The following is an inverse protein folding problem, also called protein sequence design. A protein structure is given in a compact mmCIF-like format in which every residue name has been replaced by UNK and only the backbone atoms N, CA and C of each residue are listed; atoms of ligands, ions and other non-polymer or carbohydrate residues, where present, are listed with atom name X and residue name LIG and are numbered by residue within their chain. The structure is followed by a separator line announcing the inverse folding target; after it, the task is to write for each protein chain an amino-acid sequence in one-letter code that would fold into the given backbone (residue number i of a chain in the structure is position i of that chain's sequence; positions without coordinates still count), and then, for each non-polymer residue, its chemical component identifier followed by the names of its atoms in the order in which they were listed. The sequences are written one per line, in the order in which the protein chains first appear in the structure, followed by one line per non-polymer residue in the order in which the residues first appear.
data_IF_522633116678
#
_entry.id   IF_522633116678
#
_cell.length_a   1.000
_cell.length_b   1.000
_cell.length_c   1.000
_cell.angle_alpha   90.00
_cell.angle_beta   90.00
_cell.angle_gamma   90.00
#
_symmetry.space_group_name_H-M   'P 1'
#
loop_
_entity.id
_entity.type
_entity.pdbx_description
1 polymer ?
#
# COMPACT_ATOMS: atom_id res chain seq x y z
N UNK A 1 -17.05 -15.44 30.36
CA UNK A 1 -15.99 -14.70 29.26
C UNK A 1 -15.96 -15.86 27.76
N UNK A 2 -16.53 -15.41 27.21
CA UNK A 2 -16.85 -16.26 25.73
C UNK A 2 -15.15 -15.97 24.70
N UNK A 3 -14.37 -16.28 25.04
CA UNK A 3 -13.18 -16.44 24.46
C UNK A 3 -12.97 -16.50 22.69
N UNK A 4 -13.26 -15.43 22.31
CA UNK A 4 -13.53 -14.93 21.02
C UNK A 4 -12.85 -15.46 20.52
N UNK A 5 -12.44 -16.92 20.08
CA UNK A 5 -11.21 -17.00 19.02
C UNK A 5 -11.40 -16.44 18.05
N UNK A 6 -11.14 -15.34 17.40
CA UNK A 6 -10.66 -14.46 16.44
C UNK A 6 -10.03 -16.14 15.10
N UNK A 7 -10.93 -16.36 14.27
CA UNK A 7 -10.64 -16.84 13.34
C UNK A 7 -9.81 -15.83 12.25
N UNK A 8 -8.81 -15.55 12.25
CA UNK A 8 -8.54 -14.94 11.48
C UNK A 8 -8.02 -15.40 9.92
N UNK A 9 -8.83 -15.10 9.07
CA UNK A 9 -8.71 -16.20 7.68
C UNK A 9 -7.95 -15.94 7.39
N UNK A 10 -6.59 -17.00 6.74
CA UNK A 10 -5.88 -17.03 6.07
C UNK A 10 -4.88 -15.61 5.51
N UNK A 11 -6.17 -15.62 4.59
CA UNK A 11 -5.71 -13.59 3.51
C UNK A 11 -5.30 -12.46 4.94
N UNK A 12 -6.08 -12.74 6.31
CA UNK A 12 -5.26 -11.90 7.14
C UNK A 12 -4.02 -12.07 7.90
N UNK A 13 -3.85 -13.34 7.74
CA UNK A 13 -2.35 -13.99 8.76
C UNK A 13 -1.30 -13.34 7.76
N UNK A 14 -0.92 -13.55 6.04
CA UNK A 14 -0.72 -13.27 5.26
C UNK A 14 -0.54 -11.42 5.14
N UNK A 15 -1.64 -11.03 5.04
CA UNK A 15 -1.49 -9.39 4.91
C UNK A 15 -1.08 -8.98 6.30
N UNK A 16 -0.74 -9.97 7.59
CA UNK A 16 -0.32 -9.59 8.93
C UNK A 16 1.60 -9.39 8.49
N UNK A 17 2.28 -9.75 7.48
CA UNK A 17 3.47 -10.43 7.35
C UNK A 17 4.04 -8.94 6.65
N UNK A 18 5.37 -8.27 7.10
CA UNK A 18 5.46 -6.71 6.84
C UNK A 18 5.84 -7.03 5.56
N UNK A 19 7.04 -7.91 5.49
CA UNK A 19 7.12 -8.05 3.88
C UNK A 19 6.35 -8.01 2.49
N UNK A 20 4.89 -8.93 2.64
CA UNK A 20 3.98 -8.84 1.97
C UNK A 20 3.36 -7.38 1.69
N UNK A 21 3.47 -6.49 2.77
CA UNK A 21 2.92 -4.94 2.54
C UNK A 21 3.62 -4.41 2.16
N UNK A 22 5.58 -4.23 1.98
CA UNK A 22 6.46 -3.75 1.12
C UNK A 22 6.17 -4.13 -0.14
N UNK A 23 6.06 -5.53 -0.56
CA UNK A 23 6.10 -5.34 -2.06
C UNK A 23 4.65 -4.84 -2.52
N UNK A 24 3.91 -4.84 -1.80
CA UNK A 24 2.53 -3.92 -2.45
C UNK A 24 3.09 -2.86 -2.49
N UNK A 25 3.27 -2.03 -1.39
CA UNK A 25 4.04 -0.31 -1.06
C UNK A 25 4.78 0.19 -2.55
N UNK A 26 5.85 -0.98 -2.84
CA UNK A 26 7.17 -1.06 -4.13
C UNK A 26 6.15 -0.79 -5.22
N UNK A 27 5.09 -1.64 -5.41
CA UNK A 27 4.22 -2.10 -6.81
C UNK A 27 3.37 -0.13 -7.12
N UNK A 28 2.70 0.04 -5.94
CA UNK A 28 2.21 0.95 -6.15
C UNK A 28 3.22 2.33 -6.21
N UNK A 29 4.10 2.29 -5.55
CA UNK A 29 5.41 3.32 -5.83
C UNK A 29 5.66 3.62 -7.67
N UNK A 30 5.68 1.95 -7.89
CA UNK A 30 6.15 2.31 -9.54
C UNK A 30 5.30 2.45 -10.15
N UNK A 31 3.76 1.73 -9.59
CA UNK A 31 2.69 2.57 -10.97
C UNK A 31 2.22 4.15 -10.35
N UNK A 32 3.06 4.74 -9.07
CA UNK A 32 2.62 6.05 -9.07
C UNK A 32 3.80 6.98 -9.88
N UNK A 33 5.11 6.11 -10.38
CA UNK A 33 5.85 7.00 -11.19
C UNK A 33 5.42 7.03 -12.49
N UNK A 34 5.22 5.35 -12.80
CA UNK A 34 4.11 5.10 -14.25
C UNK A 34 3.16 6.21 -14.59
N UNK A 35 2.41 6.30 -13.39
CA UNK A 35 1.12 7.66 -13.13
C UNK A 35 1.57 9.05 -13.53
N UNK A 36 2.60 9.47 -13.07
CA UNK A 36 3.22 10.71 -13.57
C UNK A 36 3.82 11.18 -14.29
N UNK A 37 4.78 9.71 -15.25
CA UNK A 37 5.29 10.05 -16.51
C UNK A 37 4.56 10.28 -17.50
N UNK A 38 3.43 9.46 -16.90
CA UNK A 38 2.18 9.74 -18.23
C UNK A 38 1.29 11.04 -17.95
N UNK A 39 1.26 11.38 -16.92
CA UNK A 39 0.49 12.49 -16.53
C UNK A 39 0.96 14.12 -17.31
N UNK A 40 2.38 14.06 -16.86
CA UNK A 40 3.29 14.32 -17.48
C UNK A 40 3.48 15.05 -19.27
N UNK A 41 3.22 13.80 -20.06
CA UNK A 41 3.06 13.70 -21.22
C UNK A 41 1.41 14.32 -21.81
N UNK A 42 0.93 13.69 -21.18
CA UNK A 42 -0.86 14.11 -21.23
C UNK A 42 -0.83 15.00 -21.11
N UNK A 43 -0.23 15.71 -19.97
CA UNK A 43 -1.12 17.16 -19.24
C UNK A 43 -2.57 16.56 -18.44
N UNK A 44 -2.90 15.07 -18.49
CA UNK A 44 -4.25 15.32 -18.13
C UNK A 44 -4.62 15.68 -16.44
N UNK A 45 -5.23 15.95 -16.05
CA UNK A 45 -5.42 16.57 -13.95
C UNK A 45 -6.07 14.97 -13.85
N UNK A 46 -6.76 14.23 -14.49
CA UNK A 46 -7.38 12.62 -14.05
C UNK A 46 -6.18 11.50 -13.86
N UNK A 47 -5.23 11.57 -14.66
CA UNK A 47 -3.84 10.79 -14.28
C UNK A 47 -2.92 11.38 -13.03
N UNK A 48 -3.12 12.57 -12.95
CA UNK A 48 -2.40 13.43 -11.67
C UNK A 48 -3.23 12.49 -10.28
N UNK A 49 -4.50 13.05 -10.30
CA UNK A 49 -5.46 12.74 -9.12
C UNK A 49 -4.95 11.43 -9.33
N UNK A 50 -4.55 9.77 -9.81
CA UNK A 50 -4.42 9.04 -10.24
C UNK A 50 -3.02 8.40 -9.33
N UNK A 51 -2.10 9.08 -9.79
CA UNK A 51 -0.88 9.16 -9.57
C UNK A 51 -0.74 9.75 -7.68
N UNK A 52 -1.57 10.81 -7.53
CA UNK A 52 -1.69 11.35 -5.91
C UNK A 52 -2.61 10.12 -5.10
N UNK A 53 -3.18 9.79 -5.80
CA UNK A 53 -4.23 8.44 -4.99
C UNK A 53 -3.71 7.47 -4.57
N UNK A 54 -2.55 6.67 -5.61
CA UNK A 54 -1.48 5.68 -5.42
C UNK A 54 -0.20 6.04 -4.52
N UNK A 55 0.08 7.24 -4.61
CA UNK A 55 1.26 7.42 -3.83
C UNK A 55 1.34 7.75 -2.44
N UNK A 56 -0.08 8.51 -2.02
CA UNK A 56 -1.08 7.91 -0.98
C UNK A 56 -1.46 7.03 -0.28
N UNK A 57 -1.53 5.90 -1.17
CA UNK A 57 -1.98 4.75 -0.54
C UNK A 57 -0.59 3.98 -0.47
N UNK A 58 0.55 3.99 -1.38
CA UNK A 58 1.92 3.74 -1.26
C UNK A 58 2.03 4.15 0.43
N UNK A 59 2.47 5.41 0.36
CA UNK A 59 2.61 5.79 1.65
C UNK A 59 2.23 5.67 2.77
N UNK A 60 1.02 5.55 3.22
CA UNK A 60 -0.07 4.97 4.01
C UNK A 60 -0.02 3.56 4.12
N UNK A 61 0.52 2.71 3.53
CA UNK A 61 0.98 0.82 3.82
C UNK A 61 2.79 1.21 4.36
N UNK A 62 3.26 1.91 3.90
CA UNK A 62 4.46 2.00 4.04
C UNK A 62 4.95 2.54 5.37
N UNK A 63 3.91 3.48 6.07
CA UNK A 63 4.34 4.38 7.31
C UNK A 63 3.30 2.81 8.21
N UNK A 64 2.56 2.48 7.64
CA UNK A 64 1.79 0.55 8.88
C UNK A 64 3.22 -0.36 8.68
N UNK A 65 3.59 -0.09 7.57
CA UNK A 65 4.45 -1.85 7.36
C UNK A 65 6.02 -1.13 8.24
N UNK A 66 6.09 0.14 8.29
CA UNK A 66 7.42 0.39 9.25
C UNK A 66 6.74 0.12 10.26
N UNK A 67 6.20 0.56 11.00
CA UNK A 67 5.23 -0.17 12.31
C UNK A 67 5.30 -0.91 12.40
N UNK A 68 5.09 -1.87 11.82
CA UNK A 68 5.33 -3.21 12.21
C UNK A 68 6.98 -3.70 12.04
N UNK A 69 7.11 -3.54 11.35
CA UNK A 69 8.54 -3.66 10.99
C UNK A 69 9.55 -3.06 12.49
N UNK A 70 9.26 -2.38 13.10
CA UNK A 70 10.11 -1.49 14.06
C UNK A 70 9.51 -2.59 14.93
N UNK A 71 8.59 -2.23 15.42
CA UNK A 71 7.82 -2.81 16.52
C UNK A 71 7.45 -4.59 16.66
N UNK A 72 7.85 -5.19 15.34
CA UNK A 72 7.76 -6.68 15.60
C UNK A 72 8.82 -7.45 16.19
#
# INVERSE_FOLDING_TARGET
MAKRVSRKTQQQVLMQTWWVRLVIALVFLMLSYGFISLAIDSGNLFEYAAAIVCFWYALHNSIRTFRLAVFN
#
